data_IF_438941926250
#
_entry.id   IF_438941926250
#
_cell.length_a   1.000
_cell.length_b   1.000
_cell.length_c   1.000
_cell.angle_alpha   90.00
_cell.angle_beta   90.00
_cell.angle_gamma   90.00
#
_symmetry.space_group_name_H-M   'P 1'
#
loop_
_entity.id
_entity.type
_entity.pdbx_description
1 polymer ?
#
# COMPACT_ATOMS: atom_id res chain seq x y z
N UNK A 1 34.49 -9.75 41.40
CA UNK A 1 34.22 -10.63 40.40
C UNK A 1 33.41 -9.55 39.30
N UNK A 2 33.63 -9.59 37.98
CA UNK A 2 33.38 -8.76 36.66
C UNK A 2 32.31 -9.37 36.49
N UNK A 3 31.58 -8.53 35.83
CA UNK A 3 30.33 -9.25 35.11
C UNK A 3 28.83 -8.62 35.29
N UNK A 4 28.66 -7.80 34.41
CA UNK A 4 28.64 -7.44 32.47
C UNK A 4 27.47 -6.49 32.23
N UNK A 5 27.69 -5.51 31.84
CA UNK A 5 26.66 -4.85 31.33
C UNK A 5 26.33 -4.76 29.89
N UNK A 6 24.72 -5.27 29.64
CA UNK A 6 24.26 -4.96 28.34
C UNK A 6 23.12 -4.01 28.20
N UNK A 7 23.74 -2.69 27.38
CA UNK A 7 23.85 -1.41 27.19
C UNK A 7 24.17 -1.39 25.71
N UNK A 8 25.25 -1.84 24.77
CA UNK A 8 26.05 -1.59 23.81
C UNK A 8 25.12 -2.79 22.38
N UNK A 9 24.58 -3.19 22.52
CA UNK A 9 23.70 -4.15 21.47
C UNK A 9 22.90 -3.33 20.90
N UNK A 10 22.13 -2.15 21.32
CA UNK A 10 20.76 -1.79 20.75
C UNK A 10 20.94 -0.53 20.41
N UNK A 11 22.40 0.14 20.88
CA UNK A 11 22.87 1.38 20.34
C UNK A 11 23.15 1.79 18.75
N UNK A 12 24.15 0.69 18.61
CA UNK A 12 25.09 0.18 17.15
C UNK A 12 23.94 0.03 15.96
N UNK A 13 22.64 -0.47 16.31
CA UNK A 13 21.48 -0.45 14.90
C UNK A 13 20.69 0.99 14.24
N UNK A 14 20.75 1.56 15.61
CA UNK A 14 19.76 2.98 16.00
C UNK A 14 20.74 4.08 14.90
N UNK A 15 22.07 4.20 15.86
CA UNK A 15 23.44 5.15 15.40
C UNK A 15 23.77 4.52 13.37
N UNK A 16 23.95 3.54 13.45
CA UNK A 16 23.68 3.14 11.67
C UNK A 16 22.95 3.22 10.66
N UNK A 17 21.40 3.42 11.74
CA UNK A 17 20.29 3.61 10.99
C UNK A 17 20.55 4.89 10.24
N UNK A 18 20.71 5.73 11.50
CA UNK A 18 20.76 7.36 11.43
C UNK A 18 21.81 8.38 10.48
N UNK A 19 22.67 6.99 10.58
CA UNK A 19 24.27 7.33 9.66
C UNK A 19 23.91 6.74 8.37
N UNK A 20 23.14 6.19 7.95
CA UNK A 20 22.31 5.50 6.46
C UNK A 20 21.47 6.37 6.39
N UNK A 21 20.58 7.69 6.93
CA UNK A 21 19.23 8.41 6.53
C UNK A 21 20.85 9.76 6.03
N UNK A 22 22.19 9.75 6.49
CA UNK A 22 22.61 10.86 5.99
C UNK A 22 23.21 10.98 5.19
N UNK A 23 23.24 10.21 3.93
CA UNK A 23 23.88 9.74 2.60
C UNK A 23 22.76 10.91 1.55
N UNK A 24 23.46 12.12 1.48
CA UNK A 24 23.35 12.75 0.31
C UNK A 24 23.67 14.57 0.70
N UNK A 25 24.36 15.07 -0.75
CA UNK A 25 24.64 15.21 -1.84
C UNK A 25 26.13 15.32 -2.08
N UNK A 26 26.30 14.63 -3.24
CA UNK A 26 27.41 15.37 -4.24
C UNK A 26 26.97 16.48 -5.70
N UNK A 27 27.09 17.75 -5.67
CA UNK A 27 27.04 18.21 -6.23
C UNK A 27 27.36 18.39 -7.61
N UNK A 28 27.36 18.06 -8.50
CA UNK A 28 27.48 19.01 -9.62
C UNK A 28 27.24 18.70 -11.33
N UNK A 29 26.02 19.05 -11.79
CA UNK A 29 26.56 19.79 -13.42
C UNK A 29 25.27 20.81 -13.95
N UNK A 30 25.58 21.36 -15.07
CA UNK A 30 25.33 22.44 -16.18
C UNK A 30 23.53 21.56 -16.62
N UNK A 31 22.73 20.70 -16.18
CA UNK A 31 21.97 19.66 -16.93
C UNK A 31 20.50 20.20 -16.14
N UNK A 32 19.33 20.34 -16.80
CA UNK A 32 18.13 20.59 -16.58
C UNK A 32 17.80 20.07 -15.25
N UNK A 33 17.69 20.28 -13.80
CA UNK A 33 16.89 19.77 -12.86
C UNK A 33 15.98 20.64 -12.59
N UNK A 34 15.35 19.50 -11.72
CA UNK A 34 13.76 19.64 -11.29
C UNK A 34 13.96 19.33 -9.78
N UNK A 35 13.87 20.39 -9.09
CA UNK A 35 13.79 19.65 -7.48
C UNK A 35 12.27 19.66 -7.26
N UNK A 36 12.28 18.20 -6.36
CA UNK A 36 10.39 18.32 -6.05
C UNK A 36 10.16 19.33 -4.66
N UNK A 37 8.86 19.48 -5.44
CA UNK A 37 8.12 20.61 -4.15
C UNK A 37 6.30 19.98 -4.80
N UNK A 38 5.83 21.11 -4.11
CA UNK A 38 3.73 20.70 -3.91
C UNK A 38 3.68 20.94 -5.66
N UNK A 39 4.16 21.92 -6.32
CA UNK A 39 3.91 21.94 -7.89
C UNK A 39 5.11 22.25 -8.63
N UNK A 40 5.96 21.42 -9.21
CA UNK A 40 7.04 22.28 -10.26
C UNK A 40 6.77 21.82 -11.47
N UNK A 41 6.97 22.47 -12.51
CA UNK A 41 7.19 22.33 -14.03
C UNK A 41 8.47 22.86 -14.91
N UNK A 42 8.73 21.93 -15.62
CA UNK A 42 9.55 22.20 -16.64
C UNK A 42 9.44 22.28 -18.20
N UNK A 43 9.64 22.89 -18.80
CA UNK A 43 9.30 22.58 -20.53
C UNK A 43 10.87 22.38 -21.03
N UNK A 44 10.82 21.21 -21.58
CA UNK A 44 11.48 20.88 -22.27
C UNK A 44 11.91 20.40 -23.67
N UNK A 45 13.21 21.26 -24.31
CA UNK A 45 13.03 20.98 -26.05
C UNK A 45 14.27 20.30 -26.30
N UNK A 46 13.74 18.85 -26.63
CA UNK A 46 15.51 18.30 -26.55
C UNK A 46 16.59 18.43 -27.66
N UNK A 47 17.48 18.71 -27.52
CA UNK A 47 18.09 18.55 -28.32
C UNK A 47 19.73 18.26 -28.67
N UNK A 48 19.63 17.17 -28.10
CA UNK A 48 20.90 16.80 -27.93
C UNK A 48 20.92 15.42 -29.03
N UNK A 49 21.65 15.40 -30.18
CA UNK A 49 21.27 14.29 -30.87
C UNK A 49 22.28 12.97 -30.83
N UNK A 50 21.30 12.07 -30.54
CA UNK A 50 22.06 10.89 -30.27
C UNK A 50 22.00 10.11 -31.26
N UNK A 51 23.19 9.33 -31.84
CA UNK A 51 22.94 7.61 -32.79
C UNK A 51 23.08 6.85 -31.93
N UNK A 52 22.96 5.97 -32.73
CA UNK A 52 22.71 4.49 -32.46
C UNK A 52 21.84 4.25 -30.94
N UNK A 53 21.11 5.27 -30.36
CA UNK A 53 20.03 4.56 -29.12
C UNK A 53 19.64 3.43 -29.14
N UNK A 54 19.54 2.72 -28.53
CA UNK A 54 19.21 1.21 -28.26
C UNK A 54 17.69 1.55 -28.22
N UNK A 55 16.77 0.50 -29.48
CA UNK A 55 15.54 0.91 -29.72
C UNK A 55 15.31 1.79 -30.74
N UNK A 56 16.17 2.41 -31.19
CA UNK A 56 15.99 2.93 -32.26
C UNK A 56 16.31 2.61 -34.19
N UNK A 57 15.95 2.69 -34.90
CA UNK A 57 15.75 2.27 -36.26
C UNK A 57 17.34 2.27 -36.56
N UNK A 58 18.45 1.55 -37.29
CA UNK A 58 19.52 1.70 -37.76
C UNK A 58 19.36 2.51 -38.55
N UNK A 59 20.36 3.76 -37.99
CA UNK A 59 20.74 4.80 -38.81
C UNK A 59 20.02 6.21 -38.83
N UNK A 60 19.12 6.22 -38.04
CA UNK A 60 17.57 7.37 -37.98
C UNK A 60 18.75 8.25 -36.78
N UNK A 61 18.82 9.33 -36.09
CA UNK A 61 19.64 10.28 -35.06
C UNK A 61 18.29 10.11 -34.28
N UNK A 62 18.30 10.45 -33.12
CA UNK A 62 17.05 10.72 -32.16
C UNK A 62 17.35 12.08 -31.37
N UNK A 63 16.75 12.82 -30.91
CA UNK A 63 17.06 13.70 -30.24
C UNK A 63 16.09 13.45 -28.64
N UNK A 64 17.17 13.80 -27.58
CA UNK A 64 17.46 13.55 -26.48
C UNK A 64 17.72 14.57 -25.86
N UNK A 65 17.22 14.46 -24.32
CA UNK A 65 17.31 15.46 -23.07
C UNK A 65 17.22 14.40 -22.08
N UNK A 66 18.16 14.90 -20.88
CA UNK A 66 17.90 14.05 -19.58
C UNK A 66 17.57 15.33 -18.38
N UNK A 67 17.06 14.65 -17.74
CA UNK A 67 16.02 15.77 -17.04
C UNK A 67 16.38 15.00 -15.13
N UNK A 68 17.05 15.62 -14.37
CA UNK A 68 17.32 15.45 -13.43
C UNK A 68 17.02 15.70 -11.87
N UNK A 69 16.00 14.72 -11.45
CA UNK A 69 15.02 14.83 -10.58
C UNK A 69 15.47 15.09 -9.33
N UNK A 70 15.76 16.25 -8.55
CA UNK A 70 16.48 16.18 -6.86
C UNK A 70 15.36 16.01 -5.93
N UNK A 71 15.44 14.57 -5.58
CA UNK A 71 14.61 14.58 -4.22
C UNK A 71 14.88 15.35 -2.97
N UNK A 72 14.06 15.47 -2.22
CA UNK A 72 13.80 16.21 -0.53
C UNK A 72 15.04 15.37 -0.02
N UNK A 73 15.89 16.46 1.65
CA UNK A 73 16.36 15.41 2.47
C UNK A 73 15.62 15.02 3.00
N UNK A 74 15.69 13.89 3.58
CA UNK A 74 14.93 13.13 4.20
C UNK A 74 14.64 13.64 5.39
N UNK A 75 15.58 14.14 6.52
CA UNK A 75 15.73 14.66 7.84
C UNK A 75 14.98 15.92 8.16
N UNK A 76 15.15 17.11 6.74
CA UNK A 76 14.93 18.14 7.36
C UNK A 76 13.43 18.30 6.64
N UNK A 77 12.90 17.61 5.64
CA UNK A 77 11.51 17.48 5.14
C UNK A 77 11.00 16.01 5.26
N UNK A 78 10.76 15.92 7.12
CA UNK A 78 9.97 14.90 7.65
C UNK A 78 8.35 15.33 6.91
N UNK A 79 7.85 16.33 6.48
CA UNK A 79 6.57 16.74 6.26
C UNK A 79 5.65 15.50 4.98
N UNK A 80 6.93 15.50 4.13
CA UNK A 80 6.72 14.71 2.98
C UNK A 80 6.97 12.84 3.45
N UNK A 81 7.09 12.78 4.54
CA UNK A 81 7.18 11.22 4.94
C UNK A 81 5.66 10.41 4.07
N UNK A 82 4.60 10.94 4.41
CA UNK A 82 3.16 10.39 3.89
C UNK A 82 3.03 10.57 2.48
N UNK A 83 3.84 11.49 1.88
CA UNK A 83 3.54 11.97 0.56
C UNK A 83 4.24 10.86 -0.35
N UNK A 84 3.61 11.47 -2.04
CA UNK A 84 4.09 10.30 -3.24
C UNK A 84 4.30 11.66 -4.04
N UNK A 85 5.57 11.87 -4.74
CA UNK A 85 5.48 12.64 -6.00
C UNK A 85 5.27 11.43 -7.45
N UNK A 86 4.26 12.12 -7.47
CA UNK A 86 3.61 11.82 -9.15
C UNK A 86 4.33 12.89 -10.13
N UNK A 87 4.99 12.28 -11.13
CA UNK A 87 5.83 13.06 -12.44
C UNK A 87 4.85 12.71 -13.42
N UNK A 88 4.62 13.74 -14.32
CA UNK A 88 3.92 13.81 -15.55
C UNK A 88 4.84 14.32 -16.31
N UNK A 89 4.61 13.53 -17.96
CA UNK A 89 5.70 14.11 -18.83
C UNK A 89 4.31 14.25 -20.38
N UNK A 90 3.96 15.53 -20.37
CA UNK A 90 3.11 15.90 -21.62
C UNK A 90 3.60 16.51 -22.78
N UNK A 91 2.78 15.75 -23.50
CA UNK A 91 3.36 16.67 -25.29
C UNK A 91 2.43 18.19 -25.10
N UNK A 92 3.11 19.02 -25.37
CA UNK A 92 2.94 20.99 -25.32
C UNK A 92 2.56 20.82 -26.85
N UNK A 93 2.68 20.25 -27.72
CA UNK A 93 2.36 20.42 -29.47
C UNK A 93 1.63 19.36 -29.98
N UNK A 94 0.29 19.96 -29.72
CA UNK A 94 -0.89 19.40 -30.40
C UNK A 94 -1.49 19.22 -31.44
N UNK A 95 -1.00 20.60 -32.34
CA UNK A 95 -1.22 20.80 -34.10
C UNK A 95 -0.41 19.53 -34.92
N UNK A 96 -1.14 18.65 -34.62
CA UNK A 96 -0.92 17.79 -35.86
C UNK A 96 -0.58 16.30 -35.57
N UNK A 97 -0.07 15.10 -35.91
CA UNK A 97 0.45 14.17 -35.47
C UNK A 97 1.25 14.17 -34.28
N UNK A 98 0.58 13.20 -33.58
CA UNK A 98 1.57 13.43 -32.43
C UNK A 98 3.35 13.07 -32.38
N UNK A 99 4.34 13.74 -31.65
CA UNK A 99 5.41 13.25 -32.07
C UNK A 99 5.69 11.71 -30.94
N UNK A 100 6.32 10.87 -31.68
CA UNK A 100 6.90 9.75 -30.95
C UNK A 100 7.75 9.59 -29.81
N UNK A 101 7.12 10.69 -29.09
CA UNK A 101 8.24 10.79 -27.16
C UNK A 101 8.27 9.25 -26.59
N UNK A 102 9.28 9.00 -26.48
CA UNK A 102 9.57 7.76 -25.17
C UNK A 102 10.25 8.33 -24.14
N UNK A 103 9.91 7.91 -22.94
CA UNK A 103 11.09 8.26 -21.70
C UNK A 103 11.68 6.95 -21.15
N UNK A 104 12.33 7.07 -20.37
CA UNK A 104 13.48 6.38 -19.66
C UNK A 104 13.76 6.71 -18.40
N UNK A 105 13.04 6.36 -17.16
CA UNK A 105 13.02 6.68 -15.87
C UNK A 105 14.00 5.83 -15.12
N UNK A 106 15.17 5.99 -14.44
CA UNK A 106 16.29 5.53 -14.03
C UNK A 106 16.83 6.20 -13.05
N UNK A 107 17.65 5.74 -12.44
CA UNK A 107 18.88 5.79 -11.28
C UNK A 107 20.40 6.07 -11.88
N UNK A 108 20.63 5.36 -13.07
CA UNK A 108 21.80 5.22 -13.29
C UNK A 108 22.80 6.39 -14.03
N UNK A 109 23.26 7.13 -13.76
CA UNK A 109 24.00 8.60 -13.61
C UNK A 109 25.00 7.72 -15.13
N UNK A 110 26.00 6.51 -14.62
CA UNK A 110 27.00 6.53 -15.68
C UNK A 110 26.32 6.07 -17.54
N UNK A 111 25.36 5.86 -17.28
CA UNK A 111 24.44 5.57 -18.62
C UNK A 111 24.47 7.01 -19.63
N UNK A 112 25.10 7.27 -20.66
CA UNK A 112 24.56 8.32 -21.56
C UNK A 112 23.31 9.07 -21.11
N UNK A 113 23.26 9.92 -21.75
CA UNK A 113 22.21 10.60 -22.21
C UNK A 113 21.23 9.80 -23.49
N UNK A 114 20.11 9.46 -23.79
CA UNK A 114 19.47 8.82 -24.73
C UNK A 114 20.36 7.29 -24.77
N UNK A 115 20.53 6.71 -23.67
CA UNK A 115 21.27 5.35 -23.99
C UNK A 115 21.00 3.96 -23.01
N UNK A 116 19.69 4.14 -22.60
CA UNK A 116 18.79 3.36 -21.79
C UNK A 116 18.63 2.13 -22.67
N UNK A 117 18.41 0.70 -22.01
CA UNK A 117 18.75 -0.59 -22.68
C UNK A 117 17.14 -0.02 -23.28
N UNK A 118 17.31 -0.86 -24.19
CA UNK A 118 15.09 -1.00 -25.19
C UNK A 118 14.23 -1.05 -24.47
N UNK A 119 14.07 -2.07 -23.45
CA UNK A 119 13.25 -2.43 -22.62
C UNK A 119 12.98 -1.16 -21.44
N UNK A 120 13.72 -0.29 -21.04
CA UNK A 120 13.28 0.54 -20.13
C UNK A 120 12.57 1.84 -21.16
N UNK A 121 12.58 2.19 -22.36
CA UNK A 121 11.82 2.90 -22.52
C UNK A 121 9.97 2.60 -22.92
N UNK A 122 9.75 3.56 -22.27
CA UNK A 122 8.93 3.65 -22.48
C UNK A 122 7.78 4.98 -23.16
N UNK A 123 6.57 4.26 -23.92
CA UNK A 123 5.92 5.59 -24.93
C UNK A 123 4.63 6.26 -24.17
N UNK A 124 4.44 7.54 -24.10
CA UNK A 124 3.40 8.25 -23.81
C UNK A 124 2.24 7.60 -24.76
N UNK A 125 1.12 7.11 -23.45
CA UNK A 125 -0.44 6.67 -24.04
C UNK A 125 -1.05 7.92 -23.93
N UNK A 126 -1.63 8.52 -25.38
CA UNK A 126 -2.87 9.56 -25.25
C UNK A 126 -1.91 10.68 -24.63
N UNK A 127 -0.77 10.73 -25.39
CA UNK A 127 -0.05 12.30 -25.19
C UNK A 127 0.26 12.48 -23.59
N UNK A 128 0.37 11.36 -22.66
CA UNK A 128 1.31 11.35 -21.40
C UNK A 128 1.57 10.61 -21.13
N UNK A 129 2.32 10.83 -20.32
CA UNK A 129 3.32 9.19 -19.07
C UNK A 129 3.04 9.60 -17.87
N UNK A 130 2.51 9.28 -17.16
CA UNK A 130 3.02 9.56 -15.62
C UNK A 130 3.26 8.13 -14.48
N UNK A 131 4.47 8.42 -13.66
CA UNK A 131 5.45 7.38 -12.74
C UNK A 131 4.57 8.36 -11.87
N UNK A 132 4.93 7.70 -10.31
CA UNK A 132 4.99 7.82 -9.20
C UNK A 132 6.44 7.52 -8.45
N UNK A 133 6.95 8.39 -7.96
CA UNK A 133 8.46 8.02 -6.57
C UNK A 133 8.22 8.77 -5.55
N UNK A 134 9.22 8.04 -4.30
CA UNK A 134 9.43 8.51 -3.21
C UNK A 134 9.50 10.29 -3.56
N UNK A 135 9.47 11.25 -2.70
CA UNK A 135 9.86 12.92 -2.85
C UNK A 135 11.26 12.88 -2.40
N UNK A 136 11.92 11.66 -1.78
CA UNK A 136 12.81 11.36 -1.00
C UNK A 136 14.08 11.15 -2.13
N UNK A 137 13.61 10.94 -3.61
CA UNK A 137 14.65 9.67 -4.35
C UNK A 137 15.00 10.32 -5.73
N UNK A 138 16.33 10.45 -5.79
CA UNK A 138 17.04 11.12 -6.58
C UNK A 138 16.88 9.98 -7.82
N UNK A 139 16.21 10.96 -9.50
CA UNK A 139 16.29 9.99 -10.25
C UNK A 139 16.24 10.84 -11.89
N UNK A 140 17.05 10.64 -12.55
CA UNK A 140 16.99 10.65 -13.86
C UNK A 140 16.00 10.25 -15.05
N UNK A 141 15.48 11.66 -15.99
CA UNK A 141 14.44 11.29 -16.43
C UNK A 141 14.93 11.41 -17.95
N UNK A 142 15.02 10.45 -19.22
CA UNK A 142 15.26 10.11 -20.71
C UNK A 142 14.53 10.58 -21.35
N UNK A 143 14.27 11.85 -22.08
CA UNK A 143 13.31 11.73 -22.76
C UNK A 143 13.84 11.82 -24.09
N UNK A 144 13.17 10.94 -25.28
CA UNK A 144 13.90 10.55 -26.42
C UNK A 144 12.54 11.28 -27.51
N UNK A 145 12.73 12.05 -28.38
CA UNK A 145 11.93 11.66 -29.77
C UNK A 145 12.46 11.64 -30.98
N UNK A 146 11.38 10.89 -31.62
CA UNK A 146 11.67 10.20 -32.97
C UNK A 146 10.84 11.23 -33.84
N UNK A 147 11.60 11.69 -35.02
CA UNK A 147 10.38 12.67 -35.87
C UNK A 147 11.08 13.99 -36.34
N UNK A 148 10.72 14.68 -37.50
CA UNK A 148 11.17 15.71 -38.06
C UNK A 148 10.68 16.81 -37.59
N UNK A 149 9.69 17.16 -36.48
CA UNK A 149 8.54 17.57 -36.11
C UNK A 149 10.23 17.76 -34.20
N UNK A 150 10.56 19.19 -34.04
CA UNK A 150 10.80 18.96 -32.52
C UNK A 150 9.73 19.65 -31.84
N UNK A 151 9.41 18.74 -31.15
CA UNK A 151 8.39 18.34 -30.10
C UNK A 151 8.78 19.07 -28.46
N UNK A 152 8.01 20.08 -27.94
CA UNK A 152 8.27 20.50 -26.59
C UNK A 152 7.36 19.35 -25.54
N UNK A 153 7.88 18.83 -24.95
CA UNK A 153 7.43 17.87 -23.50
C UNK A 153 7.71 18.67 -22.24
N UNK A 154 6.61 19.19 -21.62
CA UNK A 154 6.78 19.76 -20.16
C UNK A 154 6.88 18.27 -19.68
N UNK A 155 7.62 18.16 -18.34
CA UNK A 155 7.34 17.73 -17.43
C UNK A 155 7.18 18.39 -15.73
N UNK A 156 6.55 17.28 -15.48
CA UNK A 156 5.41 18.62 -14.14
C UNK A 156 5.51 17.29 -13.26
N UNK A 157 6.09 17.92 -11.96
CA UNK A 157 5.67 17.19 -10.42
C UNK A 157 4.77 18.02 -10.07
N UNK A 158 4.11 16.49 -9.05
CA UNK A 158 3.19 16.93 -8.51
C UNK A 158 3.26 15.79 -7.17
N UNK A 159 3.76 17.03 -5.59
CA UNK A 159 3.76 16.04 -4.46
C UNK A 159 1.90 15.90 -3.95
N UNK A 160 1.58 14.76 -3.59
CA UNK A 160 0.44 14.16 -3.03
C UNK A 160 0.37 13.83 -1.64
N UNK A 161 -0.11 14.23 -0.99
CA UNK A 161 -0.12 13.76 0.99
C UNK A 161 -1.57 12.47 0.67
N UNK A 162 -0.96 11.44 1.58
CA UNK A 162 -1.84 10.13 1.50
C UNK A 162 -2.38 9.84 3.04
N UNK A 163 -3.80 10.23 3.15
CA UNK A 163 -3.91 10.47 4.83
C UNK A 163 -4.18 9.16 5.42
N UNK A 164 -4.46 7.79 4.46
CA UNK A 164 -4.48 6.28 4.55
C UNK A 164 -2.86 6.05 5.08
N UNK A 165 -1.68 6.75 5.09
CA UNK A 165 -0.40 6.02 5.32
C UNK A 165 -0.03 6.76 6.71
N UNK A 166 -0.90 7.68 6.99
CA UNK A 166 -1.19 7.88 8.77
C UNK A 166 -1.81 6.96 9.72
N UNK A 167 -2.93 6.90 9.00
CA UNK A 167 -3.37 5.98 9.41
C UNK A 167 -2.94 4.50 9.69
N UNK A 168 -2.29 4.14 8.39
CA UNK A 168 -1.42 3.09 8.78
C UNK A 168 -0.29 3.35 9.72
N UNK A 169 0.68 4.22 10.19
CA UNK A 169 1.30 4.19 11.28
C UNK A 169 0.50 3.98 12.47
N UNK A 170 -0.13 4.86 12.20
CA UNK A 170 -0.81 5.15 13.95
C UNK A 170 -1.57 3.76 14.06
N UNK A 171 -2.52 2.90 13.64
CA UNK A 171 -3.33 1.83 14.23
C UNK A 171 -1.79 0.67 13.61
N UNK A 172 -0.82 0.81 12.97
CA UNK A 172 0.76 -0.19 13.07
C UNK A 172 1.24 -0.22 14.58
N UNK A 173 1.69 1.11 14.97
CA UNK A 173 2.57 1.53 16.07
C UNK A 173 1.31 0.90 17.00
N UNK A 174 0.37 1.14 17.41
CA UNK A 174 -0.85 0.98 18.42
C UNK A 174 -0.76 -0.64 18.57
N UNK A 175 -1.04 -1.24 17.16
CA UNK A 175 -1.46 -2.63 17.31
C UNK A 175 0.09 -3.36 17.87
N UNK A 176 1.41 -2.95 17.30
CA UNK A 176 2.61 -3.49 17.55
C UNK A 176 2.55 -3.16 19.14
N UNK A 177 2.08 -1.93 19.99
CA UNK A 177 2.26 -2.25 20.52
C UNK A 177 1.25 -2.96 22.09
N UNK A 178 -0.05 -2.86 21.77
CA UNK A 178 -0.83 -3.79 22.06
C UNK A 178 -0.79 -5.51 22.16
N UNK A 179 0.00 -5.58 20.92
CA UNK A 179 0.07 -7.23 20.68
C UNK A 179 -0.01 -8.40 21.36
N UNK A 180 0.65 -7.94 22.45
CA UNK A 180 0.91 -8.95 23.73
C UNK A 180 -0.41 -9.25 24.77
N UNK A 181 -1.23 -7.73 24.51
CA UNK A 181 -2.62 -7.54 25.66
C UNK A 181 -3.42 -8.45 24.78
N UNK A 182 -3.51 -7.95 23.38
CA UNK A 182 -4.38 -8.79 22.35
C UNK A 182 -4.53 -10.00 22.25
N UNK A 183 -3.04 -10.45 22.26
CA UNK A 183 -2.54 -11.98 22.31
C UNK A 183 -3.24 -13.21 23.18
N UNK A 184 -3.62 -12.19 24.62
CA UNK A 184 -3.70 -12.96 25.83
C UNK A 184 -5.72 -12.35 26.11
N UNK A 185 -6.15 -11.94 25.56
CA UNK A 185 -7.60 -11.36 25.68
C UNK A 185 -8.14 -12.32 25.09
N UNK A 186 -9.51 -13.13 25.68
CA UNK A 186 -10.62 -13.67 25.34
C UNK A 186 -11.76 -13.16 24.64
N UNK A 187 -11.59 -11.87 24.66
CA UNK A 187 -12.79 -10.76 24.42
C UNK A 187 -12.28 -10.96 22.73
N UNK A 188 -10.83 -11.06 22.50
CA UNK A 188 -10.17 -11.00 20.82
C UNK A 188 -10.72 -12.25 20.24
N UNK A 189 -10.32 -13.77 20.73
CA UNK A 189 -10.53 -14.59 20.37
C UNK A 189 -12.11 -14.93 19.63
N UNK A 190 -13.17 -14.66 20.56
CA UNK A 190 -14.08 -15.17 20.87
C UNK A 190 -14.87 -13.71 19.98
N UNK A 191 -14.22 -12.62 20.10
CA UNK A 191 -15.10 -11.25 19.01
C UNK A 191 -14.45 -11.43 17.67
N UNK A 192 -13.26 -12.21 17.61
CA UNK A 192 -12.65 -12.35 16.37
C UNK A 192 -13.36 -13.80 15.74
N UNK A 193 -13.81 -14.60 16.51
CA UNK A 193 -14.12 -16.20 15.86
C UNK A 193 -15.16 -15.85 15.20
N UNK A 194 -16.21 -15.11 16.43
CA UNK A 194 -18.09 -15.02 16.37
C UNK A 194 -18.09 -14.45 15.05
N UNK A 195 -16.90 -13.13 14.51
CA UNK A 195 -17.06 -12.42 13.64
C UNK A 195 -16.47 -12.96 12.58
N UNK A 196 -15.99 -14.32 12.27
CA UNK A 196 -15.27 -14.80 11.48
C UNK A 196 -16.12 -15.87 11.00
N UNK A 197 -17.08 -16.16 11.98
CA UNK A 197 -17.91 -17.25 11.79
C UNK A 197 -19.14 -16.88 11.21
N UNK A 198 -19.68 -15.26 11.25
CA UNK A 198 -20.66 -14.92 10.64
C UNK A 198 -20.53 -14.75 9.48
N UNK A 199 -19.58 -13.82 8.83
CA UNK A 199 -18.89 -13.63 7.56
C UNK A 199 -18.62 -15.16 6.76
N UNK A 200 -18.14 -16.14 7.61
CA UNK A 200 -18.34 -17.83 6.93
C UNK A 200 -19.42 -18.00 6.55
N UNK A 201 -20.26 -18.08 7.02
CA UNK A 201 -21.84 -18.60 7.11
C UNK A 201 -22.37 -17.76 6.12
N UNK A 202 -22.03 -16.23 5.76
CA UNK A 202 -22.85 -14.85 4.93
C UNK A 202 -22.06 -15.77 3.36
N UNK A 203 -20.80 -15.62 3.47
CA UNK A 203 -20.66 -16.45 2.26
C UNK A 203 -20.60 -17.57 1.61
N UNK A 204 -20.86 -18.29 2.53
CA UNK A 204 -21.27 -19.58 2.61
C UNK A 204 -23.03 -19.70 1.71
N UNK A 205 -23.74 -18.91 2.14
CA UNK A 205 -25.20 -18.27 1.84
C UNK A 205 -25.00 -18.26 0.45
N UNK A 206 -24.46 -16.86 0.47
CA UNK A 206 -24.09 -15.89 -1.04
C UNK A 206 -23.77 -17.06 -1.67
N UNK A 207 -22.49 -17.78 -1.99
CA UNK A 207 -22.13 -18.89 -3.03
C UNK A 207 -23.41 -19.83 -3.06
N UNK A 208 -23.97 -20.33 -2.34
CA UNK A 208 -24.81 -21.04 -2.30
C UNK A 208 -26.70 -20.44 -3.46
N UNK A 209 -26.71 -19.34 -2.92
CA UNK A 209 -27.41 -18.78 -3.89
C UNK A 209 -27.55 -18.22 -4.86
N UNK A 210 -26.19 -17.79 -5.86
CA UNK A 210 -25.14 -17.37 -6.76
C UNK A 210 -25.14 -18.83 -7.30
N UNK A 211 -24.80 -19.95 -7.18
CA UNK A 211 -25.27 -21.67 -7.80
C UNK A 211 -26.70 -22.26 -8.14
N UNK A 212 -27.80 -21.05 -7.88
CA UNK A 212 -29.54 -21.49 -7.43
C UNK A 212 -29.61 -20.24 -8.93
N UNK A 213 -29.17 -19.45 -8.71
CA UNK A 213 -29.67 -18.03 -9.48
C UNK A 213 -28.93 -19.12 -11.19
N UNK A 214 -29.88 -19.19 -12.53
CA UNK A 214 -29.63 -18.69 -13.88
C UNK A 214 -28.89 -17.86 -14.54
N UNK A 215 -27.38 -17.52 -13.91
CA UNK A 215 -26.74 -16.19 -14.16
C UNK A 215 -25.60 -17.34 -15.14
N UNK A 216 -25.37 -17.08 -16.24
CA UNK A 216 -24.18 -17.27 -17.00
C UNK A 216 -22.94 -17.15 -16.46
N UNK A 217 -22.28 -18.34 -16.19
CA UNK A 217 -20.85 -18.61 -15.96
C UNK A 217 -20.26 -17.39 -16.82
N UNK A 218 -19.69 -16.15 -15.97
CA UNK A 218 -18.15 -15.47 -15.65
C UNK A 218 -18.48 -14.32 -14.77
N UNK A 219 -19.04 -13.90 -13.98
CA UNK A 219 -19.15 -12.83 -13.00
C UNK A 219 -18.87 -13.51 -11.13
N UNK A 220 -19.05 -14.57 -11.44
CA UNK A 220 -18.74 -15.17 -9.49
C UNK A 220 -17.62 -14.62 -8.51
N UNK A 221 -16.74 -14.91 -9.46
CA UNK A 221 -15.64 -14.83 -8.84
C UNK A 221 -14.67 -12.94 -8.98
N UNK A 222 -15.40 -12.42 -9.43
CA UNK A 222 -15.25 -11.23 -9.90
C UNK A 222 -15.74 -10.15 -8.33
N UNK A 223 -16.83 -10.88 -7.93
CA UNK A 223 -17.79 -10.01 -7.13
C UNK A 223 -17.16 -10.52 -5.78
N UNK A 224 -16.71 -11.65 -5.74
CA UNK A 224 -15.78 -12.10 -4.47
C UNK A 224 -14.67 -11.21 -4.18
N UNK A 225 -13.74 -10.84 -5.67
CA UNK A 225 -12.60 -10.30 -5.65
C UNK A 225 -13.33 -8.92 -5.55
N UNK A 226 -13.95 -8.72 -5.94
CA UNK A 226 -14.04 -6.95 -5.40
C UNK A 226 -14.66 -6.54 -4.34
N UNK A 227 -15.26 -7.99 -3.18
CA UNK A 227 -15.89 -8.07 -1.85
C UNK A 227 -14.51 -7.60 -1.24
N UNK A 228 -13.63 -6.27 -0.95
CA UNK A 228 -13.24 -5.95 0.10
C UNK A 228 -14.08 -5.85 1.16
N UNK A 229 -13.88 -5.60 2.27
CA UNK A 229 -14.80 -5.56 3.54
C UNK A 229 -15.75 -4.61 3.84
N UNK A 230 -15.04 -3.84 2.85
CA UNK A 230 -16.28 -2.65 2.80
C UNK A 230 -17.33 -2.42 1.42
N UNK A 231 -16.93 -3.27 0.58
CA UNK A 231 -18.03 -3.69 -0.44
C UNK A 231 -18.74 -4.97 -0.15
N UNK A 232 -18.27 -5.53 1.03
CA UNK A 232 -19.06 -7.02 0.89
C UNK A 232 -19.86 -6.50 2.34
N UNK A 233 -19.50 -5.79 2.58
CA UNK A 233 -20.74 -4.80 4.20
C UNK A 233 -21.58 -3.95 3.38
N UNK A 234 -21.49 -3.11 2.19
CA UNK A 234 -22.10 -2.23 1.06
C UNK A 234 -23.10 -3.00 0.69
N UNK A 235 -22.88 -4.63 -0.25
CA UNK A 235 -23.52 -5.47 -1.04
C UNK A 235 -24.26 -6.11 -0.09
N UNK A 236 -24.05 -6.78 1.26
CA UNK A 236 -24.88 -7.28 2.24
C UNK A 236 -26.38 -6.93 2.24
N UNK A 237 -25.66 -5.39 2.96
CA UNK A 237 -26.92 -4.74 3.18
C UNK A 237 -28.24 -4.31 2.97
N UNK A 238 -27.71 -3.99 1.02
CA UNK A 238 -28.40 -3.68 -0.14
C UNK A 238 -29.00 -4.71 -0.78
N UNK A 239 -28.12 -5.83 -1.26
CA UNK A 239 -28.78 -7.00 -1.71
C UNK A 239 -29.42 -7.97 -1.09
N UNK A 240 -28.77 -8.65 0.03
CA UNK A 240 -29.40 -9.72 0.70
C UNK A 240 -30.91 -8.99 1.02
N UNK A 241 -31.76 -7.96 1.28
CA UNK A 241 -33.09 -8.16 1.90
C UNK A 241 -33.67 -8.12 0.50
N UNK A 242 -33.13 -7.70 -0.77
CA UNK A 242 -34.02 -7.98 -1.93
C UNK A 242 -33.82 -9.17 -2.32
N UNK A 243 -32.95 -9.62 -2.55
CA UNK A 243 -33.04 -11.19 -2.73
C UNK A 243 -33.91 -12.04 -1.66
N UNK A 244 -34.00 -11.90 -0.93
CA UNK A 244 -34.60 -12.38 0.41
C UNK A 244 -36.32 -11.86 0.01
N UNK A 245 -36.74 -11.08 -0.63
CA UNK A 245 -37.96 -10.61 -0.92
C UNK A 245 -38.27 -11.17 -2.36
N UNK A 246 -37.56 -11.26 -3.23
CA UNK A 246 -37.49 -11.46 -4.34
C UNK A 246 -38.16 -13.42 -4.27
N UNK A 247 -37.50 -14.37 -3.64
CA UNK A 247 -37.48 -15.49 -3.41
C UNK A 247 -39.09 -16.03 -2.04
N UNK A 248 -38.72 -14.45 -1.33
CA UNK A 248 -40.28 -14.70 -0.71
C UNK A 248 -41.64 -14.58 -0.99
N UNK A 249 -41.38 -14.10 -2.08
CA UNK A 249 -42.57 -13.46 -3.42
C UNK A 249 -42.70 -14.63 -3.57
N UNK A 250 -41.92 -15.23 -3.93
CA UNK A 250 -41.89 -16.61 -5.19
C UNK A 250 -42.64 -17.45 -4.35
N UNK A 251 -42.63 -17.44 -3.06
CA UNK A 251 -43.07 -18.70 -2.10
C UNK A 251 -44.43 -17.98 -2.24
N UNK A 252 -45.18 -16.97 -2.49
CA UNK A 252 -46.18 -16.97 -2.18
C UNK A 252 -46.70 -16.11 -0.40
N UNK A 253 -45.68 -15.76 -0.06
CA UNK A 253 -45.80 -15.34 1.43
C UNK A 253 -46.46 -13.66 1.82
N UNK A 254 -47.61 -13.13 2.24
CA UNK A 254 -48.23 -12.01 2.24
C UNK A 254 -47.02 -10.72 2.14
N UNK A 255 -47.21 -9.57 1.45
CA UNK A 255 -46.39 -8.55 1.77
C UNK A 255 -46.00 -8.00 3.37
N UNK A 256 -47.11 -7.95 4.21
CA UNK A 256 -47.26 -7.99 5.88
C UNK A 256 -45.89 -8.80 6.65
N UNK A 257 -45.62 -10.02 6.25
CA UNK A 257 -44.78 -10.81 7.49
C UNK A 257 -43.77 -10.85 6.59
N UNK A 258 -43.09 -10.45 5.42
CA UNK A 258 -41.50 -10.02 5.19
C UNK A 258 -40.91 -9.29 6.15
N UNK A 259 -41.09 -8.10 6.79
CA UNK A 259 -40.58 -7.74 7.74
C UNK A 259 -39.89 -8.52 8.93
N UNK A 260 -40.73 -8.96 9.60
CA UNK A 260 -40.47 -9.84 10.72
C UNK A 260 -39.71 -11.28 10.18
N UNK A 261 -39.80 -11.74 8.96
CA UNK A 261 -39.55 -13.01 8.38
C UNK A 261 -37.96 -12.99 8.18
N UNK A 262 -37.86 -11.77 7.33
CA UNK A 262 -36.12 -10.54 6.95
C UNK A 262 -35.75 -11.10 8.61
N UNK A 263 -35.82 -10.72 9.50
CA UNK A 263 -35.43 -10.28 10.59
C UNK A 263 -34.63 -11.60 11.22
N UNK A 264 -35.81 -12.25 11.95
CA UNK A 264 -35.70 -13.92 11.44
C UNK A 264 -34.67 -14.61 11.34
N UNK A 265 -34.32 -14.44 9.54
CA UNK A 265 -33.36 -14.88 9.01
C UNK A 265 -32.00 -14.27 9.11
N UNK A 266 -31.86 -12.90 8.96
CA UNK A 266 -30.48 -12.64 9.96
C UNK A 266 -29.73 -12.67 10.60
N UNK A 267 -30.95 -12.85 11.99
CA UNK A 267 -30.78 -13.42 13.10
C UNK A 267 -30.39 -14.84 13.22
N UNK A 268 -31.14 -15.71 12.48
CA UNK A 268 -30.72 -16.75 12.52
C UNK A 268 -29.09 -16.70 12.15
N UNK A 269 -28.66 -16.36 10.70
CA UNK A 269 -27.34 -16.55 10.23
C UNK A 269 -26.63 -15.76 10.95
N UNK A 270 -26.48 -14.97 12.05
CA UNK A 270 -25.74 -13.87 12.84
C UNK A 270 -25.67 -15.17 14.11
N UNK A 271 -26.53 -15.71 14.44
CA UNK A 271 -26.24 -16.80 15.62
C UNK A 271 -25.48 -17.51 15.00
N UNK A 272 -26.28 -18.83 14.75
CA UNK A 272 -25.22 -20.00 13.67
C UNK A 272 -23.81 -19.28 13.44
N UNK A 273 -23.60 -18.32 13.14
CA UNK A 273 -22.61 -18.24 12.65
C UNK A 273 -21.52 -17.60 13.99
N UNK A 274 -22.08 -16.58 14.96
CA UNK A 274 -21.47 -16.66 16.35
C UNK A 274 -21.34 -18.03 17.32
N UNK A 275 -22.46 -18.86 17.02
CA UNK A 275 -22.07 -20.42 17.17
C UNK A 275 -20.89 -21.14 17.17
N UNK A 276 -21.15 -20.95 16.09
CA UNK A 276 -19.76 -21.85 15.13
C UNK A 276 -18.34 -21.08 15.81
N UNK A 277 -18.41 -19.80 15.79
CA UNK A 277 -16.92 -19.22 16.46
C UNK A 277 -16.79 -19.39 17.48
N UNK A 278 -17.66 -19.22 18.68
CA UNK A 278 -18.00 -19.92 19.86
C UNK A 278 -17.31 -21.38 20.07
N UNK A 279 -17.87 -21.77 19.23
CA UNK A 279 -17.26 -23.60 19.69
C UNK A 279 -15.89 -23.84 19.17
N UNK A 280 -15.80 -23.05 18.21
CA UNK A 280 -14.34 -22.76 17.77
C UNK A 280 -13.25 -22.64 18.39
N UNK A 281 -13.84 -21.45 19.57
CA UNK A 281 -12.83 -20.87 20.35
C UNK A 281 -12.45 -21.69 21.81
N UNK A 282 -13.63 -22.52 21.68
CA UNK A 282 -13.73 -23.53 23.30
C UNK A 282 -13.05 -25.18 22.78
N UNK A 283 -13.10 -25.16 21.39
CA UNK A 283 -12.22 -26.97 21.21
C UNK A 283 -10.62 -26.23 20.69
N UNK A 284 -10.38 -24.98 19.86
CA UNK A 284 -9.29 -24.96 19.38
C UNK A 284 -8.69 -23.95 20.14
N UNK A 285 -8.55 -23.12 21.00
CA UNK A 285 -7.75 -21.89 21.52
C UNK A 285 -7.82 -21.97 23.19
N UNK A 286 -8.85 -22.65 23.72
CA UNK A 286 -8.66 -23.10 25.10
C UNK A 286 -8.54 -24.17 25.21
N UNK A 287 -7.01 -24.35 26.95
CA UNK A 287 -6.83 -25.31 27.12
C UNK A 287 -8.08 -26.25 28.34
N UNK A 288 -7.83 -27.12 28.56
CA UNK A 288 -8.75 -28.27 29.59
C UNK A 288 -8.93 -27.02 30.43
N UNK A 289 -8.14 -26.20 31.79
CA UNK A 289 -8.40 -25.21 32.25
C UNK A 289 -9.36 -24.24 32.06
N UNK A 290 -9.39 -24.24 30.65
CA UNK A 290 -10.09 -22.78 30.71
C UNK A 290 -9.17 -21.35 29.95
N UNK A 291 -8.16 -21.55 30.54
CA UNK A 291 -6.97 -20.67 30.08
C UNK A 291 -6.57 -20.98 28.17
N UNK A 292 -6.18 -19.72 28.29
CA UNK A 292 -6.04 -19.42 26.41
C UNK A 292 -4.49 -20.01 26.32
N UNK A 293 -4.33 -20.90 25.34
CA UNK A 293 -3.29 -22.26 25.01
C UNK A 293 -2.08 -21.20 24.58
N UNK A 294 -0.76 -21.33 25.37
CA UNK A 294 -0.22 -20.72 25.06
C UNK A 294 0.98 -20.91 23.90
N UNK A 295 0.78 -21.79 23.46
CA UNK A 295 1.06 -22.15 21.90
C UNK A 295 0.35 -20.88 20.73
N UNK A 296 -0.91 -20.94 20.92
CA UNK A 296 -1.42 -20.13 20.43
C UNK A 296 -1.71 -18.69 20.61
N UNK A 297 -1.74 -17.99 21.81
CA UNK A 297 -1.25 -16.99 21.92
C UNK A 297 -0.12 -16.56 21.69
N UNK A 298 0.95 -17.38 21.60
CA UNK A 298 2.28 -16.74 20.92
C UNK A 298 2.21 -16.50 19.70
N UNK A 299 1.69 -17.58 19.01
CA UNK A 299 1.04 -17.50 17.47
C UNK A 299 0.74 -16.21 17.11
N UNK A 300 -0.69 -15.88 17.80
CA UNK A 300 -1.56 -14.87 17.56
C UNK A 300 -0.91 -13.25 17.95
N UNK A 301 0.30 -13.07 18.74
CA UNK A 301 0.83 -12.38 19.36
C UNK A 301 2.14 -11.88 18.01
N UNK A 302 3.00 -13.19 17.28
CA UNK A 302 3.84 -12.71 16.08
C UNK A 302 2.39 -12.30 14.82
N UNK A 303 1.58 -13.27 14.29
CA UNK A 303 0.80 -12.33 13.82
C UNK A 303 0.40 -10.64 13.74
N UNK A 304 -0.43 -10.92 15.00
CA UNK A 304 -0.79 -8.76 15.29
C UNK A 304 1.07 -8.30 15.08
N UNK A 305 1.94 -8.87 15.50
CA UNK A 305 3.34 -7.81 14.97
C UNK A 305 3.34 -8.18 13.46
N UNK A 306 3.49 -8.85 12.51
CA UNK A 306 3.22 -8.82 11.25
C UNK A 306 2.33 -8.01 10.15
N UNK A 307 1.75 -7.93 11.61
CA UNK A 307 0.61 -7.26 10.35
C UNK A 307 0.59 -5.56 10.91
N UNK A 308 1.30 -5.41 12.40
CA UNK A 308 1.95 -4.05 13.03
C UNK A 308 2.76 -3.64 11.50
N UNK A 309 3.77 -4.52 11.61
CA UNK A 309 5.04 -4.47 10.89
C UNK A 309 4.52 -4.02 9.50
N UNK A 310 3.71 -4.60 8.45
CA UNK A 310 3.50 -4.06 7.24
C UNK A 310 2.58 -2.71 7.08
N UNK A 311 1.59 -2.65 7.74
CA UNK A 311 1.14 -1.31 8.12
C UNK A 311 2.12 -0.18 8.28
N UNK A 312 2.99 0.33 9.30
CA UNK A 312 4.09 0.49 9.16
C UNK A 312 4.97 0.85 7.94
N UNK A 313 5.28 -0.42 7.45
CA UNK A 313 6.13 -0.16 6.13
C UNK A 313 5.30 0.29 5.24
N UNK A 314 4.44 0.58 4.78
CA UNK A 314 3.04 1.04 3.77
C UNK A 314 2.94 2.02 4.30
N UNK A 315 3.47 2.89 5.56
CA UNK A 315 3.37 4.13 6.07
C UNK A 315 3.65 5.24 5.12
N UNK A 316 5.37 4.74 4.25
CA UNK A 316 5.63 5.71 3.43
C UNK A 316 6.47 5.01 1.90
N UNK A 317 6.48 5.66 0.84
CA UNK A 317 6.84 5.16 -0.25
C UNK A 317 8.53 4.62 -0.15
N UNK A 318 8.99 5.63 0.62
CA UNK A 318 10.63 5.83 1.08
C UNK A 318 11.02 5.08 2.13
N UNK A 319 11.08 3.26 1.31
CA UNK A 319 11.82 2.06 2.05
C UNK A 319 13.13 2.78 3.21
N UNK A 320 13.85 3.50 3.61
CA UNK A 320 14.92 3.84 4.54
C UNK A 320 13.54 4.24 5.47
N UNK A 321 13.51 5.48 5.30
CA UNK A 321 11.98 6.14 6.59
C UNK A 321 11.25 5.27 6.71
N UNK A 322 10.43 4.30 5.88
CA UNK A 322 9.48 3.46 6.64
C UNK A 322 10.41 1.70 7.80
N UNK A 323 11.71 2.02 7.11
CA UNK A 323 12.32 0.58 7.99
C UNK A 323 12.81 1.71 9.04
N UNK A 324 13.01 2.77 9.24
CA UNK A 324 13.30 3.27 10.56
C UNK A 324 12.24 3.65 11.60
N UNK A 325 10.55 4.04 11.10
CA UNK A 325 9.60 4.26 11.32
C UNK A 325 9.24 3.07 12.25
N UNK A 326 9.46 1.73 11.69
CA UNK A 326 9.50 0.15 12.19
C UNK A 326 10.10 -0.29 13.57
N UNK A 327 11.41 0.66 13.33
CA UNK A 327 12.76 0.15 14.33
C UNK A 327 12.20 1.19 15.84
N UNK A 328 11.81 2.35 15.11
CA UNK A 328 11.31 3.43 16.36
C UNK A 328 9.65 2.58 17.11
N UNK A 329 9.00 2.66 16.14
CA UNK A 329 7.82 1.45 16.79
C UNK A 329 7.87 0.26 17.36
N UNK A 330 9.58 -0.33 17.28
CA UNK A 330 9.42 -1.53 18.35
C UNK A 330 10.38 -1.13 19.54
N UNK A 331 10.96 0.09 19.64
CA UNK A 331 12.19 0.45 20.08
C UNK A 331 11.21 1.20 21.60
N UNK A 332 10.10 1.91 21.27
CA UNK A 332 9.83 3.42 21.60
C UNK A 332 9.01 2.55 22.97
N UNK A 333 7.95 1.38 22.89
CA UNK A 333 7.27 0.29 23.45
C UNK A 333 8.15 -0.23 24.77
N UNK A 334 9.32 -0.78 24.10
CA UNK A 334 9.75 -1.49 24.84
C UNK A 334 10.95 -0.86 26.08
N UNK A 335 11.40 0.58 25.53
CA UNK A 335 11.93 1.51 26.56
C UNK A 335 11.16 1.78 27.22
N UNK A 336 9.95 2.02 27.37
CA UNK A 336 8.83 2.71 28.31
C UNK A 336 8.11 1.50 29.43
N UNK A 337 8.06 -0.05 28.73
CA UNK A 337 7.83 -1.27 29.93
C UNK A 337 9.09 -1.15 30.50
N UNK A 338 10.14 -0.74 29.89
CA UNK A 338 11.19 -1.20 30.80
C UNK A 338 11.73 -0.17 32.03
N UNK A 339 11.35 0.89 31.61
CA UNK A 339 11.18 1.88 32.59
C UNK A 339 10.29 2.07 33.88
N UNK A 340 9.13 1.77 33.71
CA UNK A 340 7.95 1.30 34.09
C UNK A 340 8.41 0.52 35.46
N UNK A 341 9.16 -0.89 34.53
CA UNK A 341 9.22 -1.91 35.67
C UNK A 341 10.31 -1.32 36.59
N UNK A 342 11.42 -0.47 36.16
CA UNK A 342 12.26 0.05 36.82
C UNK A 342 11.82 0.93 38.02
N UNK A 343 10.58 1.56 37.62
CA UNK A 343 10.18 2.93 38.30
C UNK A 343 9.27 1.71 39.61
N UNK A 344 8.86 0.69 39.47
CA UNK A 344 8.21 0.07 40.23
C UNK A 344 9.05 -0.71 41.46
N UNK A 345 10.22 -1.19 41.02
CA UNK A 345 11.32 -1.92 41.92
C UNK A 345 11.86 -1.24 43.37
#
# INVERSE_FOLDING_TARGET
MLGGAPATTVQLPATFFLLLLLITTTNCSNLPSLTVAEFASLQVSPSLVVEKSPGSRPGSPVVCERVEINGLSRLTNLTSFFSSVKLNVLNVNSTGRPPNITVCFHRNASLGVGMCPEDQWEKLTKGSWVKSMSPFDHKLLDIRIVGPSVGTAEVVLNEEFYVYRVIFLVLGVALLTFASSLSNSLIVYYGGAMTLGVMLVVLVILFQGMRILPSGRKSSLALVLYGSIVGVGSFLFSYVPTLLRSLLVEMGIGEDLYSPLAVFLVAFVALTGAWLGFWAVRRLVLTEDGSIDTGVAQFVKWSFRIVASSMILQSSVDPLLAVAALVFGVLIPSAVKGLYSYAHK
#
